data_IF_563248316970
#
_entry.id   IF_563248316970
#
_cell.length_a   1.000
_cell.length_b   1.000
_cell.length_c   1.000
_cell.angle_alpha   90.00
_cell.angle_beta   90.00
_cell.angle_gamma   90.00
#
_symmetry.space_group_name_H-M   'P 1'
#
loop_
_entity.id
_entity.type
_entity.pdbx_description
1 polymer ?
#
# COMPACT_ATOMS: atom_id res chain seq x y z
N UNK A 1 1.72 -0.11 1.66
CA UNK A 1 1.59 -1.59 1.24
C UNK A 1 2.73 -1.55 -0.37
N UNK A 2 3.37 -1.12 -0.30
CA UNK A 2 4.32 -1.45 -1.73
C UNK A 2 5.90 -1.57 -1.40
N UNK A 3 6.37 -2.38 -2.34
CA UNK A 3 7.44 -3.03 -2.90
C UNK A 3 8.71 -1.95 -2.53
N UNK A 4 10.14 -2.11 -2.18
CA UNK A 4 10.82 -1.10 -2.14
C UNK A 4 11.56 -1.05 -3.76
N UNK A 5 10.66 0.40 -3.93
CA UNK A 5 11.44 0.98 -5.19
C UNK A 5 11.35 2.40 -5.47
N UNK A 6 11.08 3.22 -6.25
CA UNK A 6 11.47 4.49 -6.34
C UNK A 6 10.07 5.13 -5.83
N UNK A 7 8.93 4.66 -6.08
CA UNK A 7 7.65 5.65 -5.74
C UNK A 7 7.42 5.09 -4.64
N UNK A 8 7.06 4.71 -3.61
CA UNK A 8 7.43 5.04 -2.13
C UNK A 8 8.16 6.53 -2.07
N UNK A 9 9.10 6.70 -2.32
CA UNK A 9 10.11 8.05 -1.88
C UNK A 9 9.16 9.17 -2.55
N UNK A 10 8.72 8.98 -4.12
CA UNK A 10 7.64 9.90 -4.50
C UNK A 10 6.26 10.06 -3.34
N UNK A 11 6.09 9.02 -3.23
CA UNK A 11 4.62 9.39 -2.37
C UNK A 11 5.20 9.85 -0.61
N UNK A 12 6.42 9.70 -0.24
CA UNK A 12 6.70 10.16 0.65
C UNK A 12 6.76 11.86 0.73
N UNK A 13 7.75 11.94 0.17
CA UNK A 13 7.96 13.43 -0.70
C UNK A 13 6.72 14.10 -1.04
N UNK A 14 5.71 14.02 -1.30
CA UNK A 14 4.45 14.65 -1.50
C UNK A 14 3.85 14.32 -0.46
N UNK A 15 3.67 13.50 0.29
CA UNK A 15 2.57 13.46 1.55
C UNK A 15 3.28 14.67 2.26
N UNK A 16 4.87 14.75 2.85
CA UNK A 16 5.32 15.41 3.78
C UNK A 16 5.09 16.68 3.16
N UNK A 17 5.51 17.10 1.76
CA UNK A 17 4.83 18.51 1.30
C UNK A 17 3.72 19.18 1.41
N UNK A 18 2.65 18.57 1.76
CA UNK A 18 1.35 18.68 1.78
C UNK A 18 0.87 18.44 3.79
N UNK A 19 2.35 18.32 4.39
CA UNK A 19 1.67 18.25 5.74
C UNK A 19 0.86 16.57 6.40
N UNK A 20 0.85 15.99 5.51
CA UNK A 20 0.38 14.46 5.39
C UNK A 20 1.01 13.30 6.33
N UNK A 21 0.47 12.53 7.06
CA UNK A 21 1.57 11.89 8.00
C UNK A 21 1.21 10.21 7.29
N UNK A 22 2.58 10.02 6.42
CA UNK A 22 2.57 8.50 5.59
C UNK A 22 2.82 7.34 6.72
N UNK A 23 2.29 6.17 6.67
CA UNK A 23 2.59 5.26 7.04
C UNK A 23 2.67 4.01 6.07
N UNK A 24 3.64 3.05 6.46
CA UNK A 24 3.89 1.90 5.60
C UNK A 24 4.07 0.68 6.17
N UNK A 25 3.86 -0.25 5.09
CA UNK A 25 3.89 -1.75 5.61
C UNK A 25 4.30 -2.44 4.13
N UNK A 26 4.88 -3.84 4.48
CA UNK A 26 5.66 -4.48 3.87
C UNK A 26 4.63 -5.61 2.89
N UNK A 27 4.60 -5.47 1.25
CA UNK A 27 3.98 -6.11 1.13
C UNK A 27 4.24 -7.78 0.85
N UNK A 28 4.77 -8.26 2.32
CA UNK A 28 4.99 -10.06 2.21
C UNK A 28 3.69 -9.68 3.19
N UNK A 29 3.02 -8.78 3.99
CA UNK A 29 2.24 -9.00 4.95
C UNK A 29 0.90 -9.31 4.21
N UNK A 30 0.09 -10.52 5.08
CA UNK A 30 -1.01 -10.98 4.92
C UNK A 30 -2.06 -9.55 5.17
N UNK A 31 -3.16 -9.67 4.58
CA UNK A 31 -3.97 -8.65 4.52
C UNK A 31 -4.63 -8.35 5.79
N UNK A 32 -5.19 -9.60 6.30
CA UNK A 32 -5.51 -9.40 7.97
C UNK A 32 -4.87 -8.55 8.75
N UNK A 33 -3.50 -8.50 8.93
CA UNK A 33 -2.32 -7.67 9.58
C UNK A 33 -2.00 -6.67 9.13
N UNK A 34 -2.24 -6.12 7.47
CA UNK A 34 -2.39 -4.65 7.20
C UNK A 34 -3.21 -4.05 7.71
N UNK A 35 -4.88 -4.78 7.93
CA UNK A 35 -6.25 -4.66 8.23
C UNK A 35 -5.95 -4.25 9.73
N UNK A 36 -5.26 -4.76 10.46
CA UNK A 36 -5.34 -4.53 12.18
C UNK A 36 -4.48 -3.54 12.44
N UNK A 37 -3.19 -2.93 11.37
CA UNK A 37 -2.52 -1.53 11.54
C UNK A 37 -3.02 -0.67 11.18
N UNK A 38 -4.22 -1.03 9.45
CA UNK A 38 -4.90 0.52 9.44
C UNK A 38 -5.76 1.09 9.89
N UNK A 39 -6.78 -0.30 11.07
CA UNK A 39 -7.86 0.06 11.50
C UNK A 39 -7.14 1.06 13.15
N UNK A 40 -5.75 1.14 13.43
CA UNK A 40 -5.45 1.86 14.47
C UNK A 40 -5.39 3.14 14.38
N UNK A 41 -5.02 3.99 12.78
CA UNK A 41 -4.82 5.19 12.27
C UNK A 41 -5.58 6.15 11.15
N UNK A 42 -6.64 4.62 10.65
CA UNK A 42 -7.97 5.08 10.19
C UNK A 42 -7.33 6.12 9.24
N UNK A 43 -6.52 5.63 8.08
CA UNK A 43 -6.20 6.54 6.79
C UNK A 43 -7.06 6.47 5.59
N UNK A 44 -7.12 7.44 5.16
CA UNK A 44 -7.88 8.18 3.93
C UNK A 44 -7.55 7.39 2.56
N UNK A 45 -6.40 7.49 2.74
CA UNK A 45 -5.50 6.72 1.58
C UNK A 45 -4.89 5.68 1.79
N UNK A 46 -5.09 4.60 0.38
CA UNK A 46 -4.50 3.36 0.15
C UNK A 46 -3.21 3.54 -0.38
N UNK A 47 -1.36 3.67 -0.51
CA UNK A 47 -0.96 3.84 -1.92
C UNK A 47 -0.44 2.53 -1.77
N UNK A 48 -0.66 1.91 -3.55
CA UNK A 48 -0.04 0.21 -3.18
C UNK A 48 0.22 -0.07 -4.70
N UNK A 49 0.64 -1.20 -5.06
CA UNK A 49 1.36 -1.82 -6.30
C UNK A 49 0.01 -3.26 -6.90
N UNK A 50 -0.47 -3.71 -7.75
CA UNK A 50 -0.84 -5.06 -7.66
C UNK A 50 -0.12 -6.03 -7.68
N UNK A 51 1.27 -5.82 -7.96
CA UNK A 51 2.26 -6.80 -8.56
C UNK A 51 3.97 -6.15 -8.31
N UNK A 52 4.54 -7.12 -7.79
CA UNK A 52 6.23 -6.91 -8.32
C UNK A 52 6.67 -8.17 -8.29
N UNK A 53 7.85 -8.24 -8.67
CA UNK A 53 9.03 -9.23 -9.13
C UNK A 53 9.93 -9.35 -7.84
N UNK A 54 9.91 -10.51 -6.81
CA UNK A 54 10.82 -10.57 -5.98
C UNK A 54 12.01 -11.98 -6.26
N UNK A 55 13.26 -12.10 -6.58
CA UNK A 55 13.89 -13.20 -6.68
C UNK A 55 12.82 -14.29 -7.72
N UNK A 56 12.96 -13.60 -8.99
CA UNK A 56 12.60 -14.04 -10.29
C UNK A 56 10.76 -14.48 -9.89
N UNK A 57 10.70 -14.56 -8.69
CA UNK A 57 9.08 -14.88 -8.71
C UNK A 57 7.65 -13.66 -8.46
N UNK A 58 6.87 -13.64 -9.26
CA UNK A 58 5.47 -12.59 -9.75
C UNK A 58 5.01 -13.06 -8.43
N UNK A 59 4.98 -11.61 -7.47
CA UNK A 59 4.66 -11.51 -5.92
C UNK A 59 2.65 -10.27 -6.86
N UNK A 60 1.52 -11.37 -6.65
CA UNK A 60 0.64 -10.85 -7.00
C UNK A 60 -0.44 -10.41 -5.37
N UNK A 61 -0.57 -9.17 -5.49
CA UNK A 61 -0.89 -8.24 -4.68
C UNK A 61 -2.87 -7.90 -4.59
N UNK A 62 -3.04 -7.92 -5.78
CA UNK A 62 -4.65 -7.67 -5.56
C UNK A 62 -5.56 -8.38 -4.94
N UNK A 63 -5.66 -10.09 -4.84
CA UNK A 63 -6.64 -9.97 -3.96
C UNK A 63 -6.57 -9.64 -2.41
N UNK A 64 -4.92 -9.29 -1.93
CA UNK A 64 -5.14 -8.91 -0.74
C UNK A 64 -5.45 -7.32 -0.63
N UNK A 65 -5.27 -6.15 -1.51
CA UNK A 65 -5.76 -5.32 -1.83
C UNK A 65 -7.34 -4.98 -1.78
N UNK A 66 -7.94 -5.92 -2.53
CA UNK A 66 -9.49 -5.80 -2.35
C UNK A 66 -9.70 -6.32 -1.00
N UNK A 67 -9.12 -7.02 -0.41
CA UNK A 67 -9.65 -7.23 0.72
C UNK A 67 -9.11 -5.90 1.78
N UNK A 68 -8.39 -5.90 2.18
CA UNK A 68 -7.82 -4.29 2.54
C UNK A 68 -8.91 -3.41 2.21
N UNK A 69 -8.94 -3.12 0.63
CA UNK A 69 -10.32 -2.11 0.43
C UNK A 69 -11.57 -2.58 1.75
N UNK A 70 -11.99 -3.61 1.61
CA UNK A 70 -13.34 -3.75 1.43
C UNK A 70 -13.51 -3.60 2.88
N UNK A 71 -12.29 -4.11 3.79
CA UNK A 71 -12.45 -4.18 5.18
C UNK A 71 -11.89 -3.05 6.09
N UNK A 72 -11.34 -1.87 5.56
CA UNK A 72 -10.38 -0.64 5.86
C UNK A 72 -11.16 0.31 5.89
N UNK A 73 -12.24 0.56 5.18
CA UNK A 73 -13.04 1.78 4.51
C UNK A 73 -11.74 2.59 4.00
N UNK A 74 -10.76 2.44 3.39
CA UNK A 74 -9.93 3.68 3.11
C UNK A 74 -10.24 3.42 1.43
N UNK A 75 -10.05 4.50 0.63
CA UNK A 75 -10.14 4.92 -0.37
C UNK A 75 -8.53 4.12 -1.15
N UNK A 76 -9.02 3.71 -2.18
CA UNK A 76 -8.30 2.90 -3.06
C UNK A 76 -7.58 4.06 -4.47
N UNK A 77 -6.03 3.79 -4.30
CA UNK A 77 -5.52 4.76 -5.66
C UNK A 77 -4.04 3.37 -5.91
N UNK A 78 -4.20 2.55 -6.79
CA UNK A 78 -2.83 2.08 -7.21
C UNK A 78 -1.84 2.27 -8.49
N UNK A 79 -0.66 3.05 -8.15
CA UNK A 79 0.22 3.50 -9.03
C UNK A 79 0.76 2.89 -10.02
N UNK A 80 0.22 1.48 -10.63
CA UNK A 80 0.35 1.02 -11.41
C UNK A 80 0.46 1.62 -13.25
N UNK A 81 1.85 2.18 -13.79
CA UNK A 81 1.63 2.21 -14.87
C UNK A 81 1.03 1.25 -15.76
N UNK A 82 0.35 1.15 -16.73
CA UNK A 82 0.58 0.56 -17.47
C UNK A 82 1.65 -0.70 -17.76
#
# INVERSE_FOLDING_TARGET
YISNREEPVYAMLAAVSIGAILTGDLPFLGSQAVINKLQQVNPKILLTIARFMYNRQEIKLLDNIKEIANDSGAGLYSGDPE
#
